data_IF_830026265710
#
_entry.id   IF_830026265710
#
_cell.length_a   1.000
_cell.length_b   1.000
_cell.length_c   1.000
_cell.angle_alpha   90.00
_cell.angle_beta   90.00
_cell.angle_gamma   90.00
#
_symmetry.space_group_name_H-M   'P 1'
#
loop_
_entity.id
_entity.type
_entity.pdbx_description
1 polymer ?
#
# COMPACT_ATOMS: atom_id res chain seq x y z
N UNK A 1 -11.87 14.42 -12.93
CA UNK A 1 -10.37 14.40 -13.25
C UNK A 1 -9.18 14.50 -11.65
N UNK A 2 -9.17 16.07 -11.59
CA UNK A 2 -8.13 16.27 -10.55
C UNK A 2 -8.83 15.38 -9.19
N UNK A 3 -10.03 15.78 -8.40
CA UNK A 3 -10.30 15.33 -7.61
C UNK A 3 -10.22 13.96 -7.77
N UNK A 4 -10.46 12.96 -8.33
CA UNK A 4 -10.81 11.34 -8.59
C UNK A 4 -8.88 11.15 -8.44
N UNK A 5 -8.08 11.58 -9.00
CA UNK A 5 -6.67 11.53 -8.65
C UNK A 5 -6.04 12.28 -7.76
N UNK A 6 -6.93 12.94 -6.67
CA UNK A 6 -6.42 13.79 -5.48
C UNK A 6 -6.80 12.07 -4.47
N UNK A 7 -8.09 11.92 -4.72
CA UNK A 7 -8.34 10.54 -3.78
C UNK A 7 -7.80 9.54 -4.23
N UNK A 8 -7.31 9.36 -5.21
CA UNK A 8 -6.76 8.20 -5.56
C UNK A 8 -4.89 8.05 -4.51
N UNK A 9 -4.64 9.47 -5.03
CA UNK A 9 -2.98 9.48 -4.36
C UNK A 9 -3.12 9.15 -3.14
N UNK A 10 -4.43 10.19 -1.83
CA UNK A 10 -3.99 9.87 -0.61
C UNK A 10 -4.29 8.28 -0.37
N UNK A 11 -5.08 7.47 -1.28
CA UNK A 11 -5.41 6.28 -1.02
C UNK A 11 -3.76 5.40 -1.47
N UNK A 12 -3.51 5.64 -2.00
CA UNK A 12 -1.86 4.90 -2.48
C UNK A 12 -0.99 5.68 -1.66
N UNK A 13 -0.84 6.43 -0.80
CA UNK A 13 -0.03 6.97 0.28
C UNK A 13 -1.02 6.26 1.93
N UNK A 14 -1.62 5.72 1.74
CA UNK A 14 -2.16 5.18 3.00
C UNK A 14 -2.09 3.74 3.11
N UNK A 15 -1.94 2.84 1.91
CA UNK A 15 -1.23 1.86 1.65
C UNK A 15 0.11 1.82 1.56
N UNK A 16 0.99 2.47 1.30
CA UNK A 16 1.91 2.69 1.04
C UNK A 16 2.86 2.92 2.61
N UNK A 17 2.44 3.81 3.27
CA UNK A 17 2.84 3.89 4.67
C UNK A 17 2.18 2.75 5.47
N UNK A 18 1.35 2.05 5.15
CA UNK A 18 1.09 0.83 5.97
C UNK A 18 1.66 -0.10 5.31
N UNK A 19 2.01 -0.45 4.42
CA UNK A 19 3.73 -1.26 3.87
C UNK A 19 4.56 -1.48 4.24
N UNK A 20 4.96 -0.01 4.21
CA UNK A 20 6.41 0.25 5.18
C UNK A 20 6.21 0.08 6.66
N UNK A 21 5.46 0.23 7.25
CA UNK A 21 4.92 0.14 8.60
C UNK A 21 5.37 -1.79 8.77
N UNK A 22 4.50 -2.26 8.20
CA UNK A 22 4.37 -3.17 8.49
C UNK A 22 5.66 -4.68 7.93
N UNK A 23 6.67 -3.58 7.11
CA UNK A 23 8.12 -4.07 6.78
C UNK A 23 8.83 -3.66 7.77
N UNK A 24 8.79 -2.84 8.41
CA UNK A 24 9.74 -2.30 9.71
C UNK A 24 9.00 -3.61 10.83
N UNK A 25 8.16 -3.68 10.94
CA UNK A 25 7.22 -4.46 11.71
C UNK A 25 8.12 -6.06 11.85
N UNK A 26 8.54 -6.79 10.51
CA UNK A 26 8.66 -7.52 9.95
C UNK A 26 10.37 -7.76 10.39
N UNK A 27 10.95 -6.58 10.42
CA UNK A 27 12.44 -6.93 10.96
C UNK A 27 12.53 -6.22 12.52
N UNK A 28 11.91 -6.32 13.13
CA UNK A 28 11.57 -6.04 14.22
C UNK A 28 11.59 -7.64 15.55
N UNK A 29 12.26 -8.01 15.76
CA UNK A 29 12.58 -9.16 16.35
C UNK A 29 11.53 -9.77 17.90
N UNK A 30 10.68 -9.21 17.62
CA UNK A 30 9.16 -8.94 18.54
C UNK A 30 8.29 -10.44 18.17
N UNK A 31 7.98 -11.13 19.35
CA UNK A 31 7.25 -12.34 19.53
C UNK A 31 5.83 -12.37 18.86
N UNK A 32 5.29 -10.72 18.94
CA UNK A 32 4.20 -11.24 18.29
C UNK A 32 3.84 -9.50 17.86
N UNK A 33 3.09 -9.24 16.69
CA UNK A 33 2.08 -10.36 16.34
C UNK A 33 3.05 -11.55 15.31
N UNK A 34 2.92 -12.37 14.94
CA UNK A 34 3.37 -13.52 14.20
C UNK A 34 3.81 -13.39 13.04
N UNK A 35 4.96 -13.37 12.28
CA UNK A 35 5.82 -12.70 11.20
C UNK A 35 4.62 -13.50 9.98
N UNK A 36 3.98 -14.00 10.35
CA UNK A 36 3.17 -15.23 8.86
C UNK A 36 1.84 -13.49 8.96
N UNK A 37 1.52 -13.03 9.81
CA UNK A 37 0.18 -12.55 9.99
C UNK A 37 0.62 -10.90 9.30
N UNK A 38 2.27 -10.48 9.56
CA UNK A 38 2.71 -9.36 9.49
C UNK A 38 2.87 -9.64 8.16
N UNK A 39 3.25 -10.47 7.37
CA UNK A 39 3.90 -10.45 6.00
C UNK A 39 2.57 -10.97 5.09
N UNK A 40 1.66 -11.27 5.68
CA UNK A 40 0.07 -11.12 4.73
C UNK A 40 -0.50 -9.71 4.86
N UNK A 41 -0.14 -9.20 5.74
CA UNK A 41 -0.36 -7.61 5.78
C UNK A 41 0.09 -6.41 5.06
N UNK A 42 1.48 -7.20 5.41
CA UNK A 42 2.54 -5.98 4.07
C UNK A 42 2.56 -6.71 2.98
N UNK A 43 2.15 -7.78 2.20
CA UNK A 43 1.19 -8.29 1.29
C UNK A 43 0.53 -7.14 0.66
N UNK A 44 -1.03 -7.59 1.39
CA UNK A 44 -2.30 -6.43 1.27
C UNK A 44 -1.54 -5.20 1.07
N UNK A 45 -1.00 -4.61 1.37
CA UNK A 45 -0.83 -3.49 1.15
C UNK A 45 -0.21 -2.88 0.13
N UNK A 46 1.36 -4.04 0.11
CA UNK A 46 1.64 -3.49 -1.14
C UNK A 46 1.38 -3.99 -2.53
N UNK A 47 -0.04 -5.34 -2.66
CA UNK A 47 -0.61 -5.25 -3.87
C UNK A 47 -2.20 -3.63 -3.83
N UNK A 48 -2.49 -3.93 -2.51
CA UNK A 48 -2.89 -2.21 -3.14
C UNK A 48 -2.15 -1.34 -3.52
N UNK A 49 -0.89 -0.59 -2.50
CA UNK A 49 -0.31 0.27 -3.53
C UNK A 49 -0.19 0.17 -4.97
N UNK A 50 0.42 -0.95 -5.40
CA UNK A 50 0.46 -1.60 -7.14
C UNK A 50 -0.93 -1.52 -7.83
N UNK A 51 -1.59 -1.67 -7.20
CA UNK A 51 -2.82 -1.89 -7.60
C UNK A 51 -3.79 -0.27 -7.85
N UNK A 52 -3.61 0.74 -7.15
CA UNK A 52 -3.93 1.61 -7.30
C UNK A 52 -3.10 2.79 -7.72
N UNK A 53 -1.85 2.71 -7.79
CA UNK A 53 -1.19 3.47 -8.79
C UNK A 53 -0.83 2.86 -10.15
N UNK A 54 -1.75 1.32 -10.94
CA UNK A 54 -1.85 1.25 -11.77
C UNK A 54 -3.39 1.64 -12.26
N UNK A 55 -3.98 1.78 -11.30
CA UNK A 55 -5.53 2.67 -11.91
C UNK A 55 -5.11 4.49 -12.23
N UNK A 56 -3.89 4.74 -11.15
CA UNK A 56 -3.75 6.27 -11.69
C UNK A 56 -3.23 5.99 -13.01
N UNK A 57 -2.03 5.56 -13.51
CA UNK A 57 -1.27 5.47 -14.62
C UNK A 57 -2.38 5.43 -15.65
N UNK A 58 -3.67 4.20 -15.78
CA UNK A 58 -4.19 4.41 -16.77
C UNK A 58 -5.35 5.47 -16.93
N UNK A 59 -5.50 6.24 -15.42
CA UNK A 59 -6.36 7.30 -15.49
C UNK A 59 -5.24 8.79 -16.49
N UNK A 60 -4.17 8.21 -16.26
CA UNK A 60 -3.22 9.24 -16.95
C UNK A 60 -3.05 9.08 -18.64
N UNK A 61 -3.05 7.60 -18.88
CA UNK A 61 -2.65 7.55 -19.85
C UNK A 61 -3.94 8.11 -20.72
N UNK A 62 -5.08 7.74 -20.34
CA UNK A 62 -6.60 7.90 -20.92
C UNK A 62 -7.24 8.87 -21.11
N UNK A 63 -6.65 9.75 -20.31
CA UNK A 63 -6.52 10.90 -20.44
C UNK A 63 -6.14 12.22 -20.50
#
# INVERSE_FOLDING_TARGET
MSVFLIVLSCITLAFASGAVYYIKLLSQAASYPPKRVIRQKALVCSTGTAFTLCLIFFTKLLA
#
